data_IF_198775063177
#
_entry.id   IF_198775063177
#
_cell.length_a   1.000
_cell.length_b   1.000
_cell.length_c   1.000
_cell.angle_alpha   90.00
_cell.angle_beta   90.00
_cell.angle_gamma   90.00
#
_symmetry.space_group_name_H-M   'P 1'
#
loop_
_entity.id
_entity.type
_entity.pdbx_description
1 polymer ?
#
# COMPACT_ATOMS: atom_id res chain seq x y z
N UNK A 1 -1.75 -6.07 -3.12
CA UNK A 1 -2.60 -6.71 -2.59
C UNK A 1 -3.99 -5.60 -2.92
N UNK A 2 -5.24 -5.86 -2.30
CA UNK A 2 -6.51 -5.05 -2.28
C UNK A 2 -6.92 -5.00 -0.80
N UNK A 3 -7.33 -3.63 -0.32
CA UNK A 3 -8.25 -3.58 0.75
C UNK A 3 -9.15 -2.75 0.51
N UNK A 4 -10.60 -3.38 1.43
CA UNK A 4 -11.33 -1.99 1.44
C UNK A 4 -11.28 -1.06 2.51
N UNK A 5 -10.83 0.21 2.13
CA UNK A 5 -10.58 1.22 2.80
C UNK A 5 -11.47 1.85 3.84
N UNK A 6 -12.96 0.97 3.60
CA UNK A 6 -13.60 1.45 4.47
C UNK A 6 -14.49 3.06 4.49
N UNK A 7 -13.84 3.89 3.64
CA UNK A 7 -14.36 5.34 2.79
C UNK A 7 -15.03 4.90 1.97
N UNK A 8 -16.36 5.25 2.39
CA UNK A 8 -17.35 5.21 0.90
C UNK A 8 -17.56 3.78 0.70
N UNK A 9 -17.32 2.90 1.01
CA UNK A 9 -16.92 1.14 0.67
C UNK A 9 -16.28 1.04 -0.15
N UNK A 10 -15.33 1.36 -0.95
CA UNK A 10 -14.82 1.53 -1.95
C UNK A 10 -13.66 0.50 -2.17
N UNK A 11 -13.72 -0.33 -2.88
CA UNK A 11 -12.39 -1.14 -2.86
C UNK A 11 -10.87 -0.77 -3.44
N UNK A 12 -9.88 -0.99 -3.02
CA UNK A 12 -8.78 0.05 -2.92
C UNK A 12 -7.69 -0.70 -3.11
N UNK A 13 -6.69 -1.22 -4.34
CA UNK A 13 -5.22 -1.79 -4.39
C UNK A 13 -4.52 -1.43 -2.89
N UNK A 14 -4.14 -1.77 -2.26
CA UNK A 14 -2.97 -1.07 -1.67
C UNK A 14 -1.77 -2.14 -1.65
N UNK A 15 -0.20 -1.63 -0.87
CA UNK A 15 0.85 -2.26 -1.05
C UNK A 15 0.86 -2.90 0.06
N UNK A 16 1.35 -3.88 0.56
CA UNK A 16 1.14 -4.78 1.94
C UNK A 16 2.75 -4.46 2.16
N UNK A 17 2.97 -4.29 3.47
CA UNK A 17 4.28 -3.30 3.85
C UNK A 17 4.91 -4.78 4.67
N UNK A 18 3.91 -4.98 5.68
CA UNK A 18 4.20 -5.89 7.08
C UNK A 18 3.89 -7.37 6.83
N UNK A 19 4.63 -8.40 7.50
CA UNK A 19 4.08 -9.47 7.32
C UNK A 19 2.65 -9.60 8.08
N UNK A 20 2.31 -10.98 7.64
CA UNK A 20 0.75 -11.56 8.52
C UNK A 20 1.30 -11.63 9.61
N UNK A 21 0.28 -11.40 10.45
CA UNK A 21 0.54 -11.58 11.92
C UNK A 21 0.11 -12.82 12.16
N UNK A 22 1.26 -13.49 13.36
CA UNK A 22 0.75 -14.80 13.93
C UNK A 22 0.12 -14.29 15.30
N UNK A 23 0.43 -15.76 15.75
CA UNK A 23 -1.12 -16.10 16.95
C UNK A 23 -0.81 -15.22 18.21
N UNK A 24 0.02 -14.70 18.60
CA UNK A 24 -0.10 -13.68 19.45
C UNK A 24 0.26 -12.36 19.93
N UNK A 25 -0.03 -12.13 17.92
CA UNK A 25 0.13 -10.75 17.61
C UNK A 25 -1.68 -10.26 17.22
N UNK A 26 -1.43 -8.86 17.38
CA UNK A 26 -2.92 -8.25 16.67
C UNK A 26 -2.99 -8.29 15.57
N UNK A 27 -4.41 -9.08 14.95
CA UNK A 27 -5.00 -8.97 13.43
C UNK A 27 -4.61 -8.11 12.73
N UNK A 28 -3.03 -7.60 12.06
CA UNK A 28 -3.19 -6.00 12.00
C UNK A 28 -2.58 -5.80 10.89
N UNK A 29 -2.14 -5.31 9.60
CA UNK A 29 -1.38 -5.00 8.72
C UNK A 29 -1.18 -3.54 8.62
N UNK A 30 0.16 -3.02 8.27
CA UNK A 30 0.26 -1.79 7.64
C UNK A 30 0.57 -1.83 6.19
N UNK A 31 -0.34 -1.13 5.40
CA UNK A 31 -0.55 -0.52 3.65
C UNK A 31 -0.57 0.67 3.65
N UNK A 32 0.16 0.97 1.90
CA UNK A 32 0.28 1.88 1.31
C UNK A 32 -0.89 1.76 0.50
N UNK A 33 -1.84 2.89 0.25
CA UNK A 33 -2.77 3.12 -1.13
C UNK A 33 -2.64 3.36 -1.96
N UNK A 34 -3.18 2.74 -2.96
CA UNK A 34 -2.93 3.20 -4.33
C UNK A 34 -4.13 4.27 -4.77
N UNK A 35 -3.51 5.37 -5.47
CA UNK A 35 -4.41 6.09 -5.75
C UNK A 35 -4.61 6.73 -7.51
N UNK A 36 -5.48 6.58 -8.45
CA UNK A 36 -5.38 7.11 -9.42
C UNK A 36 -5.77 9.04 -9.62
N UNK A 37 -6.30 9.20 -8.16
CA UNK A 37 -6.25 10.51 -8.16
C UNK A 37 -5.08 11.47 -7.41
N UNK A 38 -4.15 11.51 -8.39
CA UNK A 38 -3.20 12.31 -8.70
C UNK A 38 -2.85 13.87 -8.07
N UNK A 39 -2.19 13.83 -7.00
CA UNK A 39 -2.16 15.67 -6.80
C UNK A 39 -0.59 16.14 -6.92
N UNK A 40 0.13 15.38 -7.42
CA UNK A 40 1.38 15.91 -7.90
C UNK A 40 2.31 16.27 -6.52
N UNK A 41 2.40 15.54 -5.62
CA UNK A 41 3.17 15.76 -4.84
C UNK A 41 4.59 14.71 -4.12
N UNK A 42 5.19 15.09 -3.89
CA UNK A 42 6.76 14.06 -3.79
C UNK A 42 6.71 12.62 -3.39
N UNK A 43 5.17 12.43 -2.51
CA UNK A 43 4.88 11.58 -1.49
C UNK A 43 4.24 10.50 -2.72
N UNK A 44 3.71 10.86 -3.75
CA UNK A 44 2.91 9.54 -4.45
C UNK A 44 4.09 9.14 -5.38
N UNK A 45 4.41 7.99 -5.56
CA UNK A 45 5.37 7.02 -6.00
C UNK A 45 4.33 6.14 -7.03
N UNK A 46 4.99 6.17 -8.60
CA UNK A 46 4.63 5.46 -9.78
C UNK A 46 5.71 4.36 -9.96
N UNK A 47 5.06 2.44 -9.45
CA UNK A 47 5.44 1.61 -10.21
C UNK A 47 4.49 1.06 -11.10
N UNK A 48 4.34 1.21 -12.25
CA UNK A 48 3.61 0.34 -13.36
C UNK A 48 3.53 -1.12 -12.86
N UNK A 49 2.66 -1.12 -13.12
CA UNK A 49 2.50 -3.35 -13.07
C UNK A 49 0.57 -3.06 -13.88
N UNK A 50 0.77 -4.40 -14.99
CA UNK A 50 -0.41 -5.04 -15.50
C UNK A 50 -1.55 -4.83 -14.44
N UNK A 51 -1.75 -4.92 -12.92
CA UNK A 51 -3.16 -5.16 -12.30
C UNK A 51 -3.31 -4.24 -11.76
N UNK A 52 -2.28 -2.94 -11.90
CA UNK A 52 -2.82 -1.87 -11.52
C UNK A 52 -3.66 -0.79 -12.31
N UNK A 53 -4.29 0.18 -12.32
CA UNK A 53 -4.56 1.22 -13.09
C UNK A 53 -3.10 2.36 -13.16
N UNK A 54 -3.29 3.25 -14.05
CA UNK A 54 -2.52 4.52 -13.78
C UNK A 54 -2.46 5.19 -12.61
N UNK A 55 -1.36 5.40 -11.87
CA UNK A 55 -1.49 6.19 -10.49
C UNK A 55 -0.96 5.93 -9.76
N UNK A 56 -0.63 6.01 -8.20
CA UNK A 56 0.60 5.85 -7.76
C UNK A 56 0.36 5.29 -6.06
N UNK A 57 0.91 5.14 -5.19
CA UNK A 57 1.38 4.96 -4.45
C UNK A 57 1.37 5.96 -3.55
N UNK A 58 0.22 6.37 -2.40
CA UNK A 58 0.27 7.55 -1.96
C UNK A 58 1.14 7.36 -0.09
N UNK A 59 2.55 7.72 -0.07
CA UNK A 59 2.99 7.55 1.31
C UNK A 59 2.06 8.25 2.62
N UNK A 60 1.77 9.54 2.38
CA UNK A 60 1.31 9.97 3.08
C UNK A 60 -0.09 9.15 3.94
N UNK A 61 -0.44 8.36 3.03
CA UNK A 61 -1.85 7.60 3.33
C UNK A 61 -1.42 6.45 3.93
N UNK A 62 -0.01 6.04 4.23
CA UNK A 62 -0.01 4.96 4.98
C UNK A 62 -0.67 4.34 6.00
N UNK A 63 -1.16 3.62 6.53
CA UNK A 63 -2.12 3.48 7.53
C UNK A 63 -2.29 1.79 8.14
N UNK A 64 -2.46 1.71 9.48
CA UNK A 64 -2.73 0.44 9.73
C UNK A 64 -3.95 -0.23 9.61
N UNK A 65 -4.52 -1.39 9.13
CA UNK A 65 -5.68 -1.90 9.17
C UNK A 65 -5.99 -2.96 9.27
N UNK A 66 -7.35 -4.15 9.78
CA UNK A 66 -7.59 -5.18 10.11
C UNK A 66 -7.13 -6.16 9.25
N UNK A 67 -6.65 -7.09 9.51
CA UNK A 67 -6.12 -8.13 8.27
C UNK A 67 -7.88 -8.52 7.60
N UNK A 68 -8.52 -8.72 8.21
CA UNK A 68 -9.99 -8.81 7.17
C UNK A 68 -10.73 -8.18 6.14
N UNK A 69 -9.78 -6.58 6.51
CA UNK A 69 -10.01 -6.18 5.26
C UNK A 69 -9.89 -6.16 4.31
N UNK A 70 -8.64 -7.37 4.07
CA UNK A 70 -7.72 -7.53 2.88
C UNK A 70 -8.62 -8.60 1.88
N UNK A 71 -8.94 -8.16 0.80
CA UNK A 71 -9.93 -9.08 0.14
C UNK A 71 -9.33 -10.01 -0.98
N UNK A 72 -8.26 -9.98 -1.24
CA UNK A 72 -7.49 -10.89 -2.27
C UNK A 72 -5.72 -10.39 -2.33
N UNK A 73 -5.40 -11.04 -3.20
CA UNK A 73 -3.84 -10.84 -3.66
C UNK A 73 -4.03 -10.30 -5.73
N UNK A 74 -3.59 -8.98 -5.29
CA UNK A 74 -3.47 -8.88 -6.95
C UNK A 74 -2.41 -9.14 -7.66
N UNK A 75 -1.07 -9.08 -7.11
CA UNK A 75 0.23 -9.06 -7.57
C UNK A 75 1.15 -9.29 -6.55
N UNK A 76 2.53 -8.64 -7.16
CA UNK A 76 3.38 -8.74 -6.39
C UNK A 76 4.19 -7.09 -7.00
N UNK A 77 5.11 -6.55 -6.57
CA UNK A 77 6.28 -5.97 -6.73
C UNK A 77 7.26 -6.96 -6.39
N UNK A 78 8.31 -6.62 -7.46
CA UNK A 78 9.75 -6.85 -7.53
C UNK A 78 10.83 -6.32 -6.63
N UNK A 79 12.20 -7.25 -5.96
CA UNK A 79 12.55 -6.55 -5.31
C UNK A 79 13.15 -5.03 -5.54
N UNK A 80 13.47 -4.62 -7.04
CA UNK A 80 13.83 -3.35 -7.17
C UNK A 80 12.51 -2.49 -6.82
N UNK A 81 11.60 -2.82 -7.44
CA UNK A 81 10.18 -1.86 -7.01
C UNK A 81 10.20 -1.69 -5.72
N UNK A 82 9.98 -2.74 -4.84
CA UNK A 82 10.43 -2.87 -3.46
C UNK A 82 11.10 -1.52 -2.82
N UNK A 83 12.50 -1.96 -2.88
CA UNK A 83 13.07 -0.48 -3.21
C UNK A 83 13.28 0.52 -3.58
N UNK A 84 12.35 0.55 -4.47
CA UNK A 84 11.87 2.36 -4.65
C UNK A 84 11.22 2.55 -3.70
N UNK A 85 9.98 1.74 -3.17
CA UNK A 85 9.17 2.22 -2.37
C UNK A 85 9.73 2.52 -1.29
N UNK A 86 10.69 1.22 -0.57
CA UNK A 86 11.36 1.75 0.86
C UNK A 86 12.03 2.66 1.09
N UNK A 87 13.29 2.96 -0.11
CA UNK A 87 13.93 4.43 0.03
C UNK A 87 12.63 5.68 -0.03
N UNK A 88 11.85 5.57 -0.57
CA UNK A 88 10.47 6.85 -0.66
C UNK A 88 9.67 6.23 1.07
N UNK A 89 9.83 5.16 1.16
CA UNK A 89 9.02 5.03 2.48
C UNK A 89 9.97 5.80 3.83
N UNK A 90 11.71 5.67 3.88
CA UNK A 90 12.36 6.11 4.29
C UNK A 90 12.25 7.36 4.59
N UNK A 91 12.31 7.99 3.65
CA UNK A 91 12.29 9.75 3.27
C UNK A 91 11.42 9.86 4.25
N UNK A 92 10.09 9.05 4.01
CA UNK A 92 9.00 10.30 4.73
C UNK A 92 8.64 9.97 5.97
N UNK A 93 9.28 8.92 6.56
CA UNK A 93 9.45 8.59 7.90
C UNK A 93 10.78 9.29 8.52
N UNK A 94 11.60 9.69 8.51
CA UNK A 94 12.47 10.65 8.47
C UNK A 94 13.53 9.56 9.02
N UNK A 95 14.03 8.40 8.51
CA UNK A 95 14.74 7.17 9.11
C UNK A 95 16.31 7.32 8.03
#
# INVERSE_FOLDING_TARGET
CQTDMGIAGKVRPCLLLTEYPVDDELALVTVIPHTTALRGNRWEVSVPKPFLQAGAFHLQQIQTVSLVRLLRRLGTLDKREMEIIETALANRLNL
#
